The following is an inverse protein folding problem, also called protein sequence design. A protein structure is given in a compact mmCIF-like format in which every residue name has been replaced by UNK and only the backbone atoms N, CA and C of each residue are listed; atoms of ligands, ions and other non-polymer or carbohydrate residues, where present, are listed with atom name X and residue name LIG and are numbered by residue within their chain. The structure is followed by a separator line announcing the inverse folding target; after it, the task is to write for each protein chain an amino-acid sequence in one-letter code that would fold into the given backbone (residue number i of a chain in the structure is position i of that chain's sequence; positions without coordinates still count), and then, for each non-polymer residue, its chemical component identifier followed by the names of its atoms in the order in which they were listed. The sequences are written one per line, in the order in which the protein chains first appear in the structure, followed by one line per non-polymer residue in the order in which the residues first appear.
data_IF_348605159381
#
_entry.id   IF_348605159381
#
_cell.length_a   1.000
_cell.length_b   1.000
_cell.length_c   1.000
_cell.angle_alpha   90.00
_cell.angle_beta   90.00
_cell.angle_gamma   90.00
#
_symmetry.space_group_name_H-M   'P 1'
#
loop_
_entity.id
_entity.type
_entity.pdbx_description
1 polymer ?
#
# COMPACT_ATOMS: atom_id res chain seq x y z
N UNK A 1 0.76 -11.69 14.40
CA UNK A 1 1.96 -11.71 14.01
C UNK A 1 3.31 -11.64 14.63
N UNK A 2 4.11 -12.04 14.91
CA UNK A 2 5.28 -11.23 15.93
C UNK A 2 6.19 -10.29 14.39
N UNK A 3 6.95 -9.28 14.70
CA UNK A 3 7.67 -8.49 13.79
C UNK A 3 9.03 -9.33 13.29
N UNK A 4 9.70 -9.59 14.04
CA UNK A 4 10.78 -11.23 13.83
C UNK A 4 9.62 -11.92 12.82
N UNK A 5 9.25 -12.61 13.08
CA UNK A 5 8.74 -13.46 11.81
C UNK A 5 8.13 -13.21 10.66
N UNK A 6 7.78 -11.51 10.41
CA UNK A 6 7.38 -10.87 9.14
C UNK A 6 8.69 -10.88 9.00
N UNK A 7 9.25 -10.22 9.30
CA UNK A 7 10.79 -9.77 8.63
C UNK A 7 11.76 -11.45 8.12
N UNK A 8 11.52 -12.55 8.91
CA UNK A 8 12.17 -13.72 8.03
C UNK A 8 11.21 -14.01 7.15
N UNK A 9 10.16 -13.92 7.44
CA UNK A 9 8.74 -14.47 5.90
C UNK A 9 9.47 -13.74 4.42
N UNK A 10 9.32 -11.79 4.52
CA UNK A 10 10.23 -11.60 3.45
C UNK A 10 11.07 -11.85 2.94
N UNK A 11 12.35 -11.94 4.08
CA UNK A 11 13.66 -12.12 3.01
C UNK A 11 13.76 -13.66 2.86
N UNK A 12 12.78 -14.76 3.40
CA UNK A 12 12.37 -15.71 2.97
C UNK A 12 11.73 -15.64 1.48
N UNK A 13 11.02 -14.59 1.17
CA UNK A 13 10.05 -15.00 0.06
C UNK A 13 10.11 -13.83 -1.24
N UNK A 14 10.74 -12.82 -0.51
CA UNK A 14 11.28 -12.03 -1.98
C UNK A 14 12.62 -11.71 -2.23
N UNK A 15 13.18 -10.78 -3.43
CA UNK A 15 14.41 -10.68 -3.94
C UNK A 15 14.72 -9.82 -3.05
N UNK A 16 16.52 -9.69 -2.90
CA UNK A 16 16.49 -8.58 -1.85
C UNK A 16 16.63 -7.56 -2.35
N UNK A 17 16.46 -6.73 -3.02
CA UNK A 17 15.78 -5.54 -3.71
C UNK A 17 14.38 -5.27 -3.00
N UNK A 18 13.65 -5.93 -3.40
CA UNK A 18 11.84 -5.50 -2.68
C UNK A 18 12.38 -6.12 -1.25
N UNK A 19 12.84 -6.94 -0.57
CA UNK A 19 12.40 -7.17 1.12
C UNK A 19 13.55 -5.68 1.81
N UNK A 20 14.49 -5.20 0.82
CA UNK A 20 15.04 -4.14 1.17
C UNK A 20 13.78 -2.39 1.07
N UNK A 21 13.55 -2.59 0.18
CA UNK A 21 12.31 -1.97 0.13
C UNK A 21 11.37 -1.79 1.09
N UNK A 22 10.28 -3.24 1.17
CA UNK A 22 9.82 -3.05 2.47
C UNK A 22 10.05 -2.81 3.58
N UNK A 23 11.51 -2.95 4.27
CA UNK A 23 11.79 -2.44 5.37
C UNK A 23 12.06 -1.37 5.44
N UNK A 24 12.50 -0.33 4.47
CA UNK A 24 12.14 1.02 4.19
C UNK A 24 11.00 1.59 3.99
N UNK A 25 9.37 0.74 3.95
CA UNK A 25 8.14 1.51 3.96
C UNK A 25 7.99 0.92 5.36
N UNK A 26 8.49 0.14 6.03
CA UNK A 26 8.20 -0.02 7.29
C UNK A 26 8.54 1.24 8.29
N UNK A 27 9.93 1.52 8.33
CA UNK A 27 10.46 2.67 8.86
C UNK A 27 9.87 4.23 8.76
N UNK A 28 9.89 4.02 7.17
CA UNK A 28 8.74 5.31 6.68
C UNK A 28 7.69 5.26 7.22
N UNK A 29 7.30 4.28 7.67
CA UNK A 29 5.48 4.31 8.23
C UNK A 29 5.74 4.56 9.57
N UNK A 30 6.41 3.79 10.44
CA UNK A 30 7.09 4.27 11.48
C UNK A 30 6.95 5.70 12.18
N UNK A 31 8.01 6.48 11.07
CA UNK A 31 8.29 7.85 11.64
C UNK A 31 6.82 8.56 11.21
N UNK A 32 5.92 8.03 10.29
CA UNK A 32 4.49 8.80 10.06
C UNK A 32 3.81 8.26 11.28
N UNK A 33 3.52 7.48 11.61
CA UNK A 33 2.73 6.44 12.86
C UNK A 33 3.42 7.92 14.12
N UNK A 34 4.67 7.63 14.34
CA UNK A 34 4.93 8.74 15.06
C UNK A 34 4.23 10.46 15.02
N UNK A 35 4.73 11.13 13.94
CA UNK A 35 4.04 12.26 13.75
C UNK A 35 2.50 12.34 13.93
N UNK A 36 2.06 11.29 12.99
CA UNK A 36 0.03 11.67 13.35
C UNK A 36 -0.37 10.59 14.33
N UNK A 37 0.46 10.44 15.36
CA UNK A 37 -0.19 9.31 16.36
C UNK A 37 -1.00 8.07 15.71
N UNK A 38 -0.55 7.40 15.50
CA UNK A 38 -0.71 6.11 14.44
C UNK A 38 -0.18 5.30 15.12
N UNK A 39 -0.72 3.93 15.13
CA UNK A 39 -0.46 2.44 15.97
C UNK A 39 0.67 2.50 14.68
N UNK A 40 2.48 2.64 15.47
CA UNK A 40 3.33 1.79 14.92
C UNK A 40 3.35 0.71 14.67
N UNK A 41 2.91 -0.58 15.41
CA UNK A 41 2.83 -1.43 15.82
C UNK A 41 2.16 -2.25 14.57
N UNK A 42 1.34 -1.99 14.46
CA UNK A 42 0.00 -2.19 13.01
C UNK A 42 0.87 -1.85 11.76
N UNK A 43 1.24 -0.35 11.85
CA UNK A 43 2.14 -0.04 10.55
C UNK A 43 3.90 -0.56 9.71
N UNK A 44 4.09 -0.73 11.49
CA UNK A 44 5.25 -1.42 10.86
C UNK A 44 4.95 -2.90 10.39
N UNK A 45 3.90 -3.39 10.78
CA UNK A 45 3.82 -4.99 10.55
C UNK A 45 3.17 -4.73 9.06
N UNK A 46 2.11 -3.73 8.63
CA UNK A 46 1.29 -3.86 7.75
C UNK A 46 2.82 -3.53 6.26
N UNK A 47 3.78 -2.56 6.66
CA UNK A 47 4.51 -2.16 5.55
C UNK A 47 5.67 -2.80 5.52
N UNK A 48 6.14 -4.11 6.24
CA UNK A 48 6.77 -5.10 5.76
C UNK A 48 6.07 -6.18 5.24
N UNK A 49 4.96 -6.44 5.23
CA UNK A 49 4.06 -7.55 4.61
C UNK A 49 3.57 -7.03 3.69
N UNK A 50 3.44 -5.64 3.00
CA UNK A 50 2.50 -5.45 1.84
C UNK A 50 2.63 -5.90 0.60
N UNK A 51 4.09 -6.16 0.69
CA UNK A 51 4.34 -6.70 -0.84
C UNK A 51 4.41 -8.46 -1.39
N UNK A 52 4.29 -8.83 -0.15
CA UNK A 52 4.59 -10.26 0.42
C UNK A 52 4.20 -10.88 -1.13
N UNK A 53 3.32 -10.44 -2.16
CA UNK A 53 3.29 -11.39 -3.06
C UNK A 53 3.04 -10.85 -4.73
N UNK A 54 4.65 -10.00 -4.92
CA UNK A 54 4.62 -9.04 -5.28
C UNK A 54 5.10 -9.43 -6.72
N UNK A 55 5.86 -10.79 -6.21
CA UNK A 55 6.87 -11.69 -7.45
C UNK A 55 6.14 -12.82 -7.88
N UNK A 56 4.67 -13.15 -7.49
CA UNK A 56 4.19 -14.27 -7.81
C UNK A 56 3.59 -14.27 -9.10
N UNK A 57 3.63 -15.55 -9.57
CA UNK A 57 3.30 -15.58 -11.02
C UNK A 57 1.61 -15.25 -11.50
N UNK A 58 1.05 -14.85 -12.28
CA UNK A 58 -0.30 -13.96 -12.63
C UNK A 58 -1.23 -15.01 -12.22
N UNK A 59 -0.83 -16.32 -13.15
CA UNK A 59 -1.78 -17.62 -12.82
C UNK A 59 -2.42 -17.75 -11.52
N UNK A 60 -1.40 -17.81 -10.53
CA UNK A 60 -1.20 -18.27 -8.80
C UNK A 60 -2.00 -17.03 -8.49
N UNK A 61 -1.97 -15.74 -8.58
CA UNK A 61 -2.79 -14.54 -8.44
C UNK A 61 -4.27 -14.80 -8.95
N UNK A 62 -4.14 -15.36 -9.63
CA UNK A 62 -5.79 -15.11 -10.24
C UNK A 62 -6.46 -16.64 -9.69
N UNK A 63 -5.82 -17.52 -9.33
CA UNK A 63 -6.31 -18.77 -8.36
C UNK A 63 -6.18 -18.34 -7.19
N UNK A 64 -5.96 -17.32 -6.32
CA UNK A 64 -5.50 -16.73 -5.02
C UNK A 64 -6.89 -15.30 -4.91
N UNK A 65 -7.11 -14.67 -5.77
CA UNK A 65 -8.44 -13.95 -6.23
C UNK A 65 -9.88 -14.87 -5.83
N UNK A 66 -9.52 -16.34 -6.77
CA UNK A 66 -10.74 -16.93 -6.36
C UNK A 66 -10.84 -17.86 -5.47
N UNK A 67 -10.33 -18.13 -4.68
CA UNK A 67 -9.95 -18.90 -3.73
C UNK A 67 -10.40 -18.63 -2.67
N UNK A 68 -10.15 -17.34 -2.08
CA UNK A 68 -10.54 -16.14 -1.24
C UNK A 68 -11.16 -15.59 -1.47
N UNK A 69 -12.27 -15.38 -2.85
CA UNK A 69 -13.49 -14.64 -2.79
C UNK A 69 -13.35 -13.22 -2.91
N UNK A 70 -11.89 -12.55 -3.60
CA UNK A 70 -11.59 -11.29 -3.51
C UNK A 70 -12.64 -10.62 -4.82
N UNK A 71 -13.70 -10.86 -5.26
CA UNK A 71 -14.31 -10.20 -6.40
C UNK A 71 -13.67 -10.29 -7.85
N UNK A 72 -15.08 -10.64 -8.87
CA UNK A 72 -14.51 -11.03 -10.12
C UNK A 72 -13.83 -10.32 -10.92
N UNK A 73 -14.13 -8.85 -10.65
CA UNK A 73 -13.29 -7.53 -10.72
C UNK A 73 -11.62 -7.56 -11.13
N UNK A 74 -11.50 -8.25 -9.76
CA UNK A 74 -9.99 -8.14 -9.97
C UNK A 74 -9.56 -9.01 -10.66
N UNK A 75 -10.16 -9.89 -11.46
CA UNK A 75 -9.85 -11.13 -12.68
C UNK A 75 -9.36 -10.30 -13.96
N UNK A 76 -9.93 -8.77 -14.28
CA UNK A 76 -9.37 -8.14 -14.83
C UNK A 76 -8.18 -7.20 -14.99
N UNK A 77 -7.03 -7.46 -14.02
CA UNK A 77 -5.53 -6.74 -13.56
C UNK A 77 -4.84 -7.32 -13.87
N UNK A 78 -3.79 -6.89 -13.37
CA UNK A 78 -2.42 -7.48 -13.70
C UNK A 78 -2.07 -7.27 -12.52
N UNK A 79 -0.89 -8.20 -11.61
CA UNK A 79 -0.20 -8.33 -10.72
C UNK A 79 -0.10 -7.26 -9.60
N UNK A 80 0.32 -5.73 -10.56
CA UNK A 80 0.26 -4.74 -9.80
C UNK A 80 -0.41 -4.37 -9.19
N UNK A 81 -1.77 -4.60 -8.98
CA UNK A 81 -3.01 -4.52 -8.75
C UNK A 81 -3.71 -6.00 -7.54
N UNK A 82 -3.02 -6.95 -8.32
CA UNK A 82 -3.62 -8.25 -7.39
C UNK A 82 -2.89 -8.76 -6.19
N UNK A 83 -1.72 -7.93 -6.52
CA UNK A 83 -0.60 -8.69 -5.16
C UNK A 83 -0.88 -8.18 -3.68
N UNK A 84 -1.76 -6.98 -3.45
CA UNK A 84 -1.89 -6.52 -2.20
C UNK A 84 -3.41 -7.09 -1.56
N UNK A 85 -4.28 -7.41 -2.23
CA UNK A 85 -5.47 -8.67 -2.28
C UNK A 85 -5.21 -9.59 -1.68
N UNK A 86 -4.89 -10.49 -2.54
CA UNK A 86 -4.03 -12.09 -2.31
C UNK A 86 -3.07 -11.52 -1.59
N UNK A 87 -2.37 -10.58 -0.87
CA UNK A 87 -1.53 -10.83 0.58
C UNK A 87 -1.88 -10.89 1.27
N UNK A 88 -3.03 -9.69 1.55
CA UNK A 88 -3.65 -9.24 2.74
C UNK A 88 -4.69 -10.70 3.12
N UNK A 89 -5.32 -11.58 2.04
CA UNK A 89 -5.96 -12.34 2.08
C UNK A 89 -4.90 -14.01 2.55
N UNK A 90 -4.25 -13.81 2.25
CA UNK A 90 -3.26 -15.22 2.17
C UNK A 90 -2.56 -14.77 4.33
N UNK A 91 -2.46 -13.30 4.38
CA UNK A 91 -1.94 -13.37 5.71
C UNK A 91 -3.08 -13.72 6.75
N UNK A 92 -4.15 -13.40 6.44
CA UNK A 92 -5.43 -13.12 7.30
C UNK A 92 -5.17 -14.98 7.34
N UNK A 93 -5.53 -15.48 6.10
CA UNK A 93 -5.95 -17.22 6.36
C UNK A 93 -4.84 -18.00 7.16
N UNK A 94 -3.64 -17.91 6.57
CA UNK A 94 -2.22 -18.81 6.78
C UNK A 94 -1.68 -18.43 8.04
N UNK A 95 -1.19 -16.67 8.57
CA UNK A 95 -1.36 -16.54 9.63
C UNK A 95 -1.50 -15.66 10.43
N UNK A 96 -2.91 -16.22 10.16
CA UNK A 96 -3.67 -15.55 11.64
C UNK A 96 -3.64 -13.59 12.28
N UNK A 97 -3.26 -13.28 10.91
CA UNK A 97 -3.53 -11.44 11.02
C UNK A 97 -4.72 -11.18 10.87
N UNK A 98 -5.82 -11.03 11.78
CA UNK A 98 -7.23 -10.76 11.71
C UNK A 98 -7.88 -9.42 11.57
N UNK A 99 -6.79 -8.35 12.19
CA UNK A 99 -6.40 -6.83 12.05
C UNK A 99 -6.96 -5.65 11.13
N UNK A 100 -7.91 -5.96 11.04
CA UNK A 100 -9.01 -5.32 9.66
C UNK A 100 -7.51 -3.73 9.42
N UNK A 101 -7.27 -2.89 10.03
CA UNK A 101 -6.45 -1.80 9.91
C UNK A 101 -5.26 -2.51 9.03
N UNK A 102 -4.34 -3.40 9.50
CA UNK A 102 -3.24 -4.27 9.08
C UNK A 102 -3.59 -5.00 7.35
N UNK A 103 -4.99 -5.36 7.56
CA UNK A 103 -5.75 -5.94 6.45
C UNK A 103 -5.79 -4.92 5.54
N UNK A 104 -6.31 -4.20 5.36
CA UNK A 104 -6.81 -2.91 4.68
C UNK A 104 -5.77 -2.21 3.85
N UNK A 105 -4.59 -2.02 4.98
CA UNK A 105 -3.58 -1.06 4.79
C UNK A 105 -2.74 -2.18 3.13
N UNK A 106 -2.40 -3.26 4.19
CA UNK A 106 -2.33 -4.21 2.72
C UNK A 106 -2.99 -4.23 2.09
N UNK A 107 -3.87 -4.64 1.53
CA UNK A 107 -5.15 -4.38 0.34
C UNK A 107 -5.17 -3.10 0.04
N UNK A 108 -5.08 -2.09 -0.13
CA UNK A 108 -5.70 -1.04 -0.24
C UNK A 108 -4.18 -0.40 -0.96
N UNK A 109 -2.89 -0.39 -0.94
CA UNK A 109 -1.46 -0.13 -0.33
C UNK A 109 -1.19 0.35 -2.00
N UNK A 110 -1.36 -0.85 -2.66
CA UNK A 110 -1.62 -0.19 -4.73
C UNK A 110 -2.30 0.91 -4.62
N UNK A 111 -3.68 0.81 -4.97
CA UNK A 111 -5.01 2.03 -5.29
C UNK A 111 -5.45 2.91 -4.59
N UNK A 112 -5.36 2.49 -3.29
CA UNK A 112 -6.00 3.55 -2.23
C UNK A 112 -7.78 2.98 -2.17
N UNK A 113 -7.99 3.64 -1.62
CA UNK A 113 -9.68 3.71 -1.19
C UNK A 113 -10.33 4.78 -0.86
N UNK A 114 -11.18 5.03 -1.04
CA UNK A 114 -12.20 6.73 -0.40
C UNK A 114 -12.50 6.13 1.22
N UNK A 115 -12.34 7.10 2.07
CA UNK A 115 -12.55 6.79 3.65
C UNK A 115 -10.77 5.96 4.33
N UNK A 116 -10.09 5.92 3.63
CA UNK A 116 -8.97 5.57 4.52
C UNK A 116 -8.79 5.65 5.75
N UNK A 117 -8.54 4.21 6.73
CA UNK A 117 -8.12 4.66 7.93
C UNK A 117 -6.40 5.16 7.92
N UNK A 118 -5.83 5.64 9.02
CA UNK A 118 -4.87 5.96 9.84
C UNK A 118 -3.83 4.93 9.02
N UNK A 119 -4.08 3.98 9.17
CA UNK A 119 -2.98 3.10 8.89
C UNK A 119 -2.59 2.49 7.33
N UNK A 120 -3.71 2.81 6.70
CA UNK A 120 -4.14 2.44 5.14
C UNK A 120 -3.42 3.76 4.80
N UNK A 121 -3.56 5.25 5.16
CA UNK A 121 -2.87 6.42 4.63
C UNK A 121 -1.37 6.44 4.98
N UNK A 122 -0.97 5.72 6.11
CA UNK A 122 0.45 5.96 5.94
C UNK A 122 1.42 4.90 4.80
N UNK A 123 0.47 4.05 5.13
CA UNK A 123 1.17 2.58 4.01
C UNK A 123 1.38 3.39 2.97
N UNK A 124 -0.04 3.39 2.14
CA UNK A 124 0.00 3.64 1.21
C UNK A 124 1.05 5.00 0.60
N UNK A 125 1.15 5.82 1.36
CA UNK A 125 2.06 7.29 1.61
C UNK A 125 3.37 6.66 1.72
N UNK A 126 3.77 6.15 2.64
CA UNK A 126 4.90 5.39 2.62
C UNK A 126 5.62 4.51 2.02
N UNK A 127 4.96 4.09 1.01
CA UNK A 127 5.48 2.98 -0.27
C UNK A 127 5.59 3.88 -1.43
N UNK A 128 5.11 5.24 -1.78
CA UNK A 128 5.40 6.17 -2.74
C UNK A 128 6.85 7.09 -2.00
N UNK A 129 6.66 7.20 -0.71
CA UNK A 129 7.70 8.24 -0.60
C UNK A 129 9.14 7.75 0.17
N UNK A 130 9.17 6.40 0.37
CA UNK A 130 10.69 5.49 1.22
C UNK A 130 11.63 6.38 0.74
N UNK A 131 12.89 6.20 1.38
CA UNK A 131 13.98 6.90 0.63
C UNK A 131 14.44 6.86 -0.42
N UNK A 132 14.47 5.35 -1.07
CA UNK A 132 15.01 5.45 -2.25
C UNK A 132 14.13 5.55 -3.36
N UNK A 133 12.72 5.81 -3.26
CA UNK A 133 12.10 6.50 -4.41
C UNK A 133 13.00 8.01 -4.85
N UNK A 134 12.29 7.80 -6.40
CA UNK A 134 13.13 9.16 -7.11
C UNK A 134 12.33 9.71 -8.11
N UNK A 135 10.77 9.24 -7.72
CA UNK A 135 9.62 9.31 -9.12
C UNK A 135 9.89 10.76 -9.04
N UNK A 136 9.66 11.68 -10.26
CA UNK A 136 9.50 13.02 -10.26
C UNK A 136 8.92 13.62 -9.14
N UNK A 137 8.94 14.36 -8.31
CA UNK A 137 7.90 15.19 -7.55
C UNK A 137 7.54 14.55 -6.25
N UNK A 138 8.78 13.30 -6.02
CA UNK A 138 8.08 12.55 -4.36
C UNK A 138 8.66 13.44 -3.50
N UNK A 139 9.36 14.51 -3.68
CA UNK A 139 10.17 15.28 -2.23
C UNK A 139 8.90 16.50 -2.22
N UNK A 140 8.17 16.97 -3.12
CA UNK A 140 6.69 17.79 -2.88
C UNK A 140 5.82 17.00 -2.05
N UNK A 141 5.66 15.31 -1.92
CA UNK A 141 4.77 14.54 -1.37
C UNK A 141 5.76 14.71 0.53
N UNK A 142 6.98 14.35 0.52
CA UNK A 142 7.91 14.41 1.90
C UNK A 142 7.46 15.38 2.34
N UNK A 143 7.48 16.95 1.67
CA UNK A 143 7.22 18.10 2.44
C UNK A 143 6.00 18.30 2.86
N UNK A 144 5.08 17.42 2.10
CA UNK A 144 3.29 17.55 2.84
C UNK A 144 3.26 16.96 3.93
N UNK A 145 3.98 16.02 3.66
CA UNK A 145 4.07 14.83 5.05
C UNK A 145 4.31 15.03 6.37
N UNK A 146 5.93 15.72 6.06
CA UNK A 146 6.71 15.95 7.17
C UNK A 146 6.80 17.32 7.79
N UNK A 147 6.77 18.39 6.48
CA UNK A 147 6.11 19.82 6.93
C UNK A 147 4.88 20.25 7.10
N UNK A 148 4.32 20.07 6.32
CA UNK A 148 2.43 21.08 6.38
C UNK A 148 1.47 19.58 7.22
N UNK A 149 2.41 18.67 7.59
CA UNK A 149 1.54 17.72 8.11
C UNK A 149 0.15 17.19 7.84
N UNK A 150 -0.02 16.72 6.30
CA UNK A 150 -1.36 16.47 5.70
C UNK A 150 -1.12 15.42 5.22
N UNK A 151 -2.02 14.25 6.19
CA UNK A 151 -2.20 13.04 5.37
C UNK A 151 -3.18 12.80 3.88
N UNK A 152 -3.62 13.66 4.09
CA UNK A 152 -5.04 13.49 3.34
C UNK A 152 -4.29 14.13 2.23
N UNK A 153 -4.58 15.46 1.67
CA UNK A 153 -3.47 16.16 0.95
C UNK A 153 -2.38 15.09 0.20
N UNK A 154 -1.41 14.52 1.11
CA UNK A 154 -0.28 13.59 0.36
C UNK A 154 -1.40 12.46 -0.03
N UNK A 155 -2.64 12.07 0.22
CA UNK A 155 -3.07 10.76 -0.75
C UNK A 155 -3.58 11.46 -2.00
N UNK A 156 -4.06 12.68 -1.42
CA UNK A 156 -4.78 13.16 -3.18
C UNK A 156 -3.69 13.07 -3.84
N UNK A 157 -2.63 13.92 -3.66
CA UNK A 157 -1.27 14.43 -4.52
C UNK A 157 -0.91 13.18 -5.21
N UNK A 158 -0.39 12.03 -4.44
CA UNK A 158 -0.42 10.44 -4.92
C UNK A 158 -1.24 10.17 -5.96
N UNK A 159 -2.69 9.64 -5.64
CA UNK A 159 -3.46 9.15 -6.35
C UNK A 159 -3.49 10.47 -7.38
N UNK A 160 -3.73 11.46 -7.63
CA UNK A 160 -3.69 12.75 -8.69
C UNK A 160 -2.36 12.10 -9.57
N UNK A 161 -1.35 11.86 -9.40
CA UNK A 161 -0.07 11.33 -10.08
C UNK A 161 -0.31 10.26 -10.35
N UNK A 162 -0.60 9.32 -10.10
CA UNK A 162 -0.48 7.99 -10.31
C UNK A 162 -1.32 8.15 -11.28
N UNK A 163 -2.68 8.50 -11.27
CA UNK A 163 -3.79 8.33 -12.50
C UNK A 163 -3.30 9.20 -13.88
N UNK A 164 -2.89 10.31 -13.28
CA UNK A 164 -2.02 10.89 -14.65
C UNK A 164 -0.76 10.08 -15.15
N UNK A 165 -0.17 9.48 -14.33
CA UNK A 165 0.99 8.64 -14.99
C UNK A 165 0.06 7.33 -15.88
N UNK A 166 -0.76 6.85 -15.14
CA UNK A 166 -1.16 5.64 -15.73
C UNK A 166 -2.07 5.82 -17.34
N UNK A 167 -2.65 7.14 -16.92
CA UNK A 167 -2.90 7.36 -18.75
C UNK A 167 -2.16 7.71 -19.49
N UNK A 168 -0.83 8.65 -19.35
CA UNK A 168 -0.12 8.92 -20.05
C UNK A 168 0.31 8.13 -20.65
N UNK A 169 0.86 6.34 -20.01
CA UNK A 169 1.18 4.91 -20.60
C UNK A 169 0.34 4.37 -20.88
N UNK A 170 -0.88 4.79 -21.39
CA UNK A 170 -2.36 3.77 -21.61
C UNK A 170 -2.58 2.43 -21.10
N UNK A 171 -2.07 2.72 -19.87
CA UNK A 171 -2.37 1.76 -18.79
C UNK A 171 -3.71 2.01 -18.18
N UNK A 172 -4.45 0.78 -18.08
CA UNK A 172 -5.75 0.75 -16.93
C UNK A 172 -6.00 1.82 -15.63
N UNK A 173 -6.88 2.02 -15.38
CA UNK A 173 -7.04 2.83 -13.88
C UNK A 173 -7.62 2.28 -13.12
N UNK A 174 -7.32 1.46 -11.86
CA UNK A 174 -8.34 0.67 -11.19
C UNK A 174 -9.42 1.50 -10.50
N UNK A 175 -10.92 1.30 -10.67
CA UNK A 175 -11.51 2.53 -10.14
C UNK A 175 -11.70 3.12 -8.56
N UNK A 176 -11.27 1.77 -7.54
CA UNK A 176 -10.85 2.35 -6.53
C UNK A 176 -9.75 3.75 -6.02
N UNK A 177 -9.15 4.02 -7.44
CA UNK A 177 -8.33 4.78 -7.40
C UNK A 177 -8.67 5.96 -7.71
N UNK A 178 -9.89 6.03 -8.89
CA UNK A 178 -10.40 7.23 -8.98
C UNK A 178 -11.28 7.41 -7.64
N UNK A 179 -12.06 6.75 -7.33
CA UNK A 179 -12.70 6.62 -5.88
C UNK A 179 -11.72 7.65 -4.63
N UNK A 180 -10.72 6.81 -4.76
CA UNK A 180 -9.99 7.43 -3.84
C UNK A 180 -9.42 8.97 -4.31
N UNK A 181 -8.88 9.29 -5.37
CA UNK A 181 -8.59 10.47 -6.03
C UNK A 181 -9.90 11.45 -5.60
N UNK A 182 -11.14 11.08 -6.28
CA UNK A 182 -12.24 11.79 -6.30
C UNK A 182 -12.48 12.23 -4.52
N UNK A 183 -12.51 11.41 -3.58
CA UNK A 183 -12.60 11.59 -2.22
C UNK A 183 -11.69 12.62 -1.60
N UNK A 184 -10.14 12.36 -1.93
CA UNK A 184 -9.22 13.05 -1.17
C UNK A 184 -9.19 14.88 -1.84
N UNK A 185 -10.38 14.70 -3.35
CA UNK A 185 -9.86 16.30 -4.28
C UNK A 185 -10.76 17.23 -3.11
N UNK A 186 -12.40 16.60 -2.56
CA UNK A 186 -13.29 17.06 -1.71
C UNK A 186 -12.92 17.20 -0.37
N UNK A 187 -11.72 17.12 0.44
CA UNK A 187 -11.38 16.36 1.78
C UNK A 187 -9.83 17.04 1.64
N UNK A 188 -9.10 17.28 0.79
CA UNK A 188 -7.75 17.35 1.25
C UNK A 188 -7.46 19.17 1.94
N UNK A 189 -8.53 20.11 1.74
CA UNK A 189 -8.26 21.52 1.96
C UNK A 189 -8.36 21.86 3.63
N UNK A 190 -9.38 20.48 4.37
CA UNK A 190 -9.31 20.77 5.48
C UNK A 190 -8.28 20.48 6.54
#
# INVERSE_FOLDING_TARGET
MKIKKAVKLVEETLPSKRYNHSMRVAETGKKMAEIFDGDMKKVELAGILHDLCKYEELSALYQSVTQYDLGQDLLSYGSEILHGPVAAARLKDQYDINDEDIYYAIYNHTTGRAQMNKTEKIIFIADYIEPKRTTPGVDEIRDIVFKERNLDKAVYEISKRTVLHLINKDKTVHLKTIECLNYYNMHSEQ
#
